data_IF_157004047548
#
_entry.id   IF_157004047548
#
_cell.length_a   1.000
_cell.length_b   1.000
_cell.length_c   1.000
_cell.angle_alpha   90.00
_cell.angle_beta   90.00
_cell.angle_gamma   90.00
#
_symmetry.space_group_name_H-M   'P 1'
#
loop_
_entity.id
_entity.type
_entity.pdbx_description
1 polymer ?
#
# COMPACT_ATOMS: atom_id res chain seq x y z
N UNK A 1 -3.00 -1.57 20.08
CA UNK A 1 -3.74 -1.53 18.78
C UNK A 1 -4.67 -1.01 18.52
N UNK A 2 -5.49 -0.58 19.28
CA UNK A 2 -6.79 -0.17 18.83
C UNK A 2 -6.83 1.19 18.73
N UNK A 3 -6.08 2.05 19.56
CA UNK A 3 -6.33 3.50 19.51
C UNK A 3 -5.27 4.07 18.66
N UNK A 4 -3.71 3.69 18.19
CA UNK A 4 -3.24 3.20 17.12
C UNK A 4 -3.80 2.91 15.41
N UNK A 5 -4.82 2.25 15.25
CA UNK A 5 -6.12 2.17 14.62
C UNK A 5 -6.83 3.14 14.75
N UNK A 6 -7.81 4.07 15.19
CA UNK A 6 -8.13 4.71 15.18
C UNK A 6 -7.64 6.32 14.94
N UNK A 7 -6.53 6.44 15.25
CA UNK A 7 -5.52 7.56 14.76
C UNK A 7 -5.65 7.35 13.15
N UNK A 8 -5.35 5.65 12.74
CA UNK A 8 -5.02 5.91 11.21
C UNK A 8 -6.28 6.06 10.55
N UNK A 9 -7.62 5.48 10.96
CA UNK A 9 -8.44 5.84 10.61
C UNK A 9 -9.54 7.23 10.64
N UNK A 10 -8.78 7.61 11.73
CA UNK A 10 -8.83 9.36 11.75
C UNK A 10 -8.42 9.61 10.43
N UNK A 11 -7.30 9.64 10.86
CA UNK A 11 -6.17 10.59 9.05
C UNK A 11 -6.60 10.29 7.59
N UNK A 12 -7.43 8.62 7.28
CA UNK A 12 -7.68 8.38 6.06
C UNK A 12 -8.77 9.30 5.67
N UNK A 13 -9.62 9.63 6.99
CA UNK A 13 -11.44 9.53 6.75
C UNK A 13 -11.48 10.94 6.81
N UNK A 14 -10.54 11.87 7.41
CA UNK A 14 -10.76 13.38 7.12
C UNK A 14 -9.61 13.92 6.51
N UNK A 15 -8.84 12.92 5.98
CA UNK A 15 -8.04 13.32 4.49
C UNK A 15 -8.91 14.46 3.60
N UNK A 16 -8.43 15.70 3.19
CA UNK A 16 -8.75 16.61 2.16
C UNK A 16 -10.62 17.44 2.27
N UNK A 17 -11.04 17.33 4.28
CA UNK A 17 -12.09 17.72 4.53
C UNK A 17 -11.70 19.03 5.55
N UNK A 18 -13.30 19.56 5.61
CA UNK A 18 -12.77 20.67 6.14
C UNK A 18 -12.60 20.62 8.11
N UNK A 19 -12.00 21.79 8.15
CA UNK A 19 -11.23 21.60 9.45
C UNK A 19 -12.32 21.16 10.62
N UNK A 20 -14.15 21.66 10.34
CA UNK A 20 -15.00 21.32 11.30
C UNK A 20 -15.18 20.04 11.24
N UNK A 21 -15.24 18.81 10.15
CA UNK A 21 -15.43 17.92 9.72
C UNK A 21 -14.48 16.89 10.76
N UNK A 22 -13.15 17.11 10.55
CA UNK A 22 -11.88 16.78 10.92
C UNK A 22 -11.68 16.76 12.78
N UNK A 23 -12.32 17.82 12.80
CA UNK A 23 -12.54 17.95 14.27
C UNK A 23 -13.66 17.46 14.84
N UNK A 24 -14.91 17.51 14.34
CA UNK A 24 -16.04 16.74 15.18
C UNK A 24 -15.84 15.21 15.08
N UNK A 25 -15.38 14.45 13.86
CA UNK A 25 -15.05 12.84 13.53
C UNK A 25 -13.79 12.51 14.74
N UNK A 26 -13.23 13.64 15.11
CA UNK A 26 -11.78 12.92 16.13
C UNK A 26 -12.59 13.39 17.62
N UNK A 27 -13.31 14.14 17.82
CA UNK A 27 -14.25 13.93 19.38
C UNK A 27 -15.07 13.36 19.44
N UNK A 28 -15.83 12.84 18.05
CA UNK A 28 -16.87 11.58 18.39
C UNK A 28 -15.73 10.04 18.28
N UNK A 29 -14.95 9.83 17.97
CA UNK A 29 -13.82 9.04 17.60
C UNK A 29 -13.34 8.50 19.09
N UNK A 30 -12.65 9.64 19.91
CA UNK A 30 -12.63 9.79 20.88
C UNK A 30 -13.06 9.64 22.06
N UNK A 31 -14.37 10.04 21.98
CA UNK A 31 -15.41 9.58 22.82
C UNK A 31 -16.09 8.10 22.74
N UNK A 32 -16.06 7.75 21.78
CA UNK A 32 -16.24 5.89 21.30
C UNK A 32 -15.38 5.17 21.83
N UNK A 33 -14.18 5.53 21.31
CA UNK A 33 -12.96 5.00 22.39
C UNK A 33 -12.97 4.48 23.93
N UNK A 34 -12.83 5.79 24.53
CA UNK A 34 -12.77 5.97 25.67
C UNK A 34 -14.10 4.87 26.72
N UNK A 35 -15.44 5.39 25.98
CA UNK A 35 -16.12 4.84 25.96
C UNK A 35 -15.83 3.03 26.18
N UNK A 36 -15.50 2.70 24.81
CA UNK A 36 -15.51 0.84 24.63
C UNK A 36 -14.81 0.63 25.32
N UNK A 37 -13.47 1.09 25.65
CA UNK A 37 -12.42 0.77 26.94
C UNK A 37 -12.56 1.13 28.28
N UNK A 38 -13.60 1.56 28.47
CA UNK A 38 -13.92 2.04 29.76
C UNK A 38 -15.12 0.75 29.95
N UNK A 39 -15.49 0.38 28.76
CA UNK A 39 -16.95 -0.92 28.88
C UNK A 39 -16.04 -1.95 29.08
N UNK A 40 -15.18 -2.40 28.62
CA UNK A 40 -14.16 -3.53 28.19
C UNK A 40 -13.64 -3.84 29.29
N UNK A 41 -12.75 -2.55 30.12
CA UNK A 41 -12.46 -2.79 31.66
C UNK A 41 -13.56 -3.43 32.73
N UNK A 42 -14.24 -2.74 32.29
CA UNK A 42 -15.46 -3.12 33.16
C UNK A 42 -16.34 -4.86 33.31
N UNK A 43 -16.08 -4.69 32.10
CA UNK A 43 -16.96 -6.24 32.03
C UNK A 43 -15.96 -7.46 31.63
N UNK A 44 -14.45 -7.09 32.08
CA UNK A 44 -13.81 -8.54 31.70
C UNK A 44 -13.96 -8.72 30.19
N UNK A 45 -14.46 -8.78 29.04
CA UNK A 45 -15.22 -9.42 27.76
C UNK A 45 -14.56 -8.99 26.90
N UNK A 46 -13.08 -10.22 26.19
CA UNK A 46 -11.55 -10.01 25.22
C UNK A 46 -12.07 -10.11 23.73
N UNK A 47 -13.20 -10.49 23.23
CA UNK A 47 -13.69 -10.81 22.43
C UNK A 47 -14.29 -9.44 21.37
N UNK A 48 -14.84 -8.37 22.08
CA UNK A 48 -15.16 -7.29 21.11
C UNK A 48 -13.84 -6.61 20.55
N UNK A 49 -12.89 -6.83 21.46
CA UNK A 49 -11.87 -6.09 21.46
C UNK A 49 -11.18 -6.69 19.79
N UNK A 50 -11.06 -7.82 19.64
CA UNK A 50 -10.19 -7.65 18.21
C UNK A 50 -11.28 -8.00 16.83
N UNK A 51 -12.74 -8.11 17.40
CA UNK A 51 -13.77 -7.43 16.35
C UNK A 51 -13.87 -6.21 15.69
N UNK A 52 -13.33 -5.52 16.82
CA UNK A 52 -13.58 -3.92 16.70
C UNK A 52 -12.31 -3.32 15.99
N UNK A 53 -10.84 -4.06 16.14
CA UNK A 53 -10.03 -4.09 15.46
C UNK A 53 -10.07 -4.51 13.96
N UNK A 54 -10.64 -5.79 14.12
CA UNK A 54 -10.76 -5.88 12.60
C UNK A 54 -11.30 -5.40 11.48
N UNK A 55 -12.74 -4.72 12.43
CA UNK A 55 -13.69 -3.69 11.58
C UNK A 55 -13.03 -2.46 11.38
N UNK A 56 -12.16 -2.07 12.41
CA UNK A 56 -11.47 -0.76 12.14
C UNK A 56 -10.17 -1.32 10.53
N UNK A 57 -9.65 -1.89 10.75
CA UNK A 57 -8.89 -2.22 9.68
C UNK A 57 -9.09 -2.47 8.64
N UNK A 58 -10.64 -2.99 8.11
CA UNK A 58 -10.46 -3.39 6.90
C UNK A 58 -11.77 -1.69 6.54
N UNK A 59 -12.16 -0.52 7.02
CA UNK A 59 -12.50 0.38 6.86
C UNK A 59 -11.14 1.19 6.34
N UNK A 60 -10.14 1.63 7.15
CA UNK A 60 -9.09 1.48 6.74
C UNK A 60 -8.38 1.09 5.45
N UNK A 61 -8.65 -0.12 4.98
CA UNK A 61 -8.19 -0.87 3.71
C UNK A 61 -8.68 -0.26 2.38
N UNK A 62 -9.90 -0.36 2.60
CA UNK A 62 -11.23 0.09 1.41
C UNK A 62 -11.23 1.22 1.17
N UNK A 63 -11.05 2.36 2.39
CA UNK A 63 -10.91 3.54 1.95
C UNK A 63 -9.42 4.23 1.66
N UNK A 64 -8.58 3.65 2.33
CA UNK A 64 -6.89 3.80 1.54
C UNK A 64 -7.49 3.43 0.29
N UNK A 65 -7.57 2.25 -0.44
CA UNK A 65 -8.06 1.28 -2.11
C UNK A 65 -8.54 3.06 -2.56
N UNK A 66 -9.98 3.61 -1.93
CA UNK A 66 -10.56 4.59 -2.67
C UNK A 66 -9.90 5.58 -2.97
N UNK A 67 -9.01 6.33 -1.95
CA UNK A 67 -7.89 7.10 -2.03
C UNK A 67 -6.75 6.91 -3.00
N UNK A 68 -6.32 5.81 -3.19
CA UNK A 68 -5.80 5.38 -3.94
C UNK A 68 -6.20 5.38 -5.80
N UNK A 69 -7.29 5.09 -5.63
CA UNK A 69 -8.40 5.45 -7.28
C UNK A 69 -8.21 6.52 -7.23
N UNK A 70 -8.30 7.98 -6.73
CA UNK A 70 -8.61 9.78 -7.12
C UNK A 70 -7.21 10.04 -7.36
N UNK A 71 -6.41 9.51 -6.50
CA UNK A 71 -5.16 10.43 -6.35
C UNK A 71 -3.63 10.25 -6.93
N UNK A 72 -3.63 8.83 -7.30
CA UNK A 72 -2.97 8.01 -7.91
C UNK A 72 -3.08 8.33 -9.87
N UNK A 73 -3.19 9.09 -10.21
CA UNK A 73 -3.53 9.09 -12.16
C UNK A 73 -2.41 8.05 -12.46
N UNK A 74 -1.02 7.99 -12.35
CA UNK A 74 0.35 7.16 -13.25
C UNK A 74 -0.22 5.58 -12.88
N UNK A 75 -0.49 4.99 -13.91
CA UNK A 75 -1.02 3.74 -13.67
C UNK A 75 0.05 2.96 -13.35
N UNK A 76 1.16 2.76 -13.21
CA UNK A 76 2.04 1.86 -12.78
C UNK A 76 2.27 2.04 -11.31
N UNK A 77 2.29 3.37 -10.76
CA UNK A 77 2.61 3.77 -9.59
C UNK A 77 1.19 3.08 -8.95
N UNK A 78 0.03 3.19 -9.38
CA UNK A 78 -1.00 2.98 -8.79
C UNK A 78 -1.44 1.51 -8.84
N UNK A 79 -0.91 0.53 -9.14
CA UNK A 79 -0.67 -0.88 -9.43
C UNK A 79 0.58 -1.39 -8.36
N UNK A 80 1.31 -0.33 -7.92
CA UNK A 80 2.70 -0.56 -7.27
C UNK A 80 1.66 -0.47 -5.53
N UNK A 81 0.90 0.39 -5.26
CA UNK A 81 0.59 1.02 -4.00
C UNK A 81 -0.93 -0.18 -3.74
N UNK A 82 -1.73 -0.52 -5.24
CA UNK A 82 -2.91 -1.32 -4.48
C UNK A 82 -2.23 -2.91 -4.21
N UNK A 83 -0.89 -3.11 -5.23
CA UNK A 83 -0.03 -4.09 -4.59
C UNK A 83 0.56 -4.46 -3.18
N UNK A 84 0.60 -2.90 -2.54
CA UNK A 84 1.24 -3.14 -1.27
C UNK A 84 0.34 -3.07 -0.16
N UNK A 85 -1.16 -2.56 -0.80
CA UNK A 85 -2.48 -2.59 0.20
C UNK A 85 -2.85 -4.17 0.57
N UNK A 86 -2.54 -4.74 -0.52
CA UNK A 86 -2.86 -6.36 -1.28
C UNK A 86 -1.89 -7.26 0.06
N UNK A 87 -0.72 -6.84 0.24
CA UNK A 87 0.71 -7.64 0.45
C UNK A 87 0.56 -7.33 2.05
N UNK A 88 -0.09 -6.24 2.13
CA UNK A 88 0.09 -5.73 3.89
C UNK A 88 -0.90 -6.34 4.19
N UNK A 89 -2.02 -6.37 3.66
CA UNK A 89 -3.51 -6.95 3.97
C UNK A 89 -3.23 -8.79 4.01
N UNK A 90 -2.61 -8.81 3.38
CA UNK A 90 -2.28 -11.08 3.61
C UNK A 90 -1.42 -10.81 4.66
N UNK A 91 -0.22 -10.35 5.06
CA UNK A 91 0.56 -10.02 5.86
C UNK A 91 -0.31 -10.21 7.09
N UNK A 92 -0.79 -9.18 7.11
CA UNK A 92 -2.06 -8.95 8.49
C UNK A 92 -2.66 -10.10 9.00
N UNK A 93 -3.70 -10.33 8.10
CA UNK A 93 -4.48 -11.72 8.09
C UNK A 93 -3.88 -13.13 8.59
N UNK A 94 -2.57 -13.18 7.84
CA UNK A 94 -1.81 -14.32 8.02
C UNK A 94 -1.46 -14.21 9.81
N UNK A 95 -1.20 -12.97 10.65
CA UNK A 95 -0.42 -12.62 11.49
C UNK A 95 -2.14 -12.97 12.63
N UNK A 96 -3.24 -12.27 12.21
CA UNK A 96 -4.65 -13.00 13.03
C UNK A 96 -4.76 -14.26 12.85
N UNK A 97 -4.52 -14.86 11.76
CA UNK A 97 -4.94 -16.36 11.90
C UNK A 97 -4.04 -17.24 12.81
N UNK A 98 -2.78 -16.83 13.09
CA UNK A 98 -1.50 -17.66 13.67
C UNK A 98 -2.27 -17.18 15.15
N UNK A 99 -2.26 -15.89 15.15
CA UNK A 99 -3.56 -15.76 16.95
C UNK A 99 -4.40 -16.27 17.37
N UNK A 100 -5.24 -16.64 16.46
CA UNK A 100 -6.46 -17.37 16.49
C UNK A 100 -6.45 -18.93 16.69
N UNK A 101 -5.31 -19.25 16.26
CA UNK A 101 -4.59 -20.92 16.14
C UNK A 101 -3.64 -20.55 17.76
N UNK A 102 -3.34 -20.00 17.98
CA UNK A 102 -2.71 -19.99 19.27
C UNK A 102 -3.33 -20.07 19.98
N UNK A 103 -4.06 -18.94 20.47
CA UNK A 103 -5.63 -18.79 21.48
C UNK A 103 -6.14 -20.43 21.42
N UNK A 104 -6.50 -20.67 20.81
CA UNK A 104 -7.33 -21.98 20.51
C UNK A 104 -6.61 -23.84 20.63
N UNK A 105 -5.26 -23.30 20.50
CA UNK A 105 -4.18 -24.57 20.84
C UNK A 105 -3.28 -23.53 21.96
N UNK A 106 -3.64 -23.42 22.62
CA UNK A 106 -2.07 -22.84 23.71
C UNK A 106 -2.22 -23.80 24.84
N UNK A 107 -2.64 -24.78 25.20
CA UNK A 107 -2.30 -25.79 25.87
C UNK A 107 -0.87 -27.06 25.30
N UNK A 108 -1.84 -27.14 24.08
CA UNK A 108 -1.03 -28.26 23.38
C UNK A 108 0.14 -28.06 22.74
N UNK A 109 0.25 -26.22 22.40
CA UNK A 109 1.64 -25.83 21.96
C UNK A 109 2.09 -25.55 23.20
N UNK A 110 2.07 -25.44 24.55
CA UNK A 110 2.44 -25.62 25.55
C UNK A 110 3.62 -26.21 26.05
N UNK A 111 2.59 -27.61 25.91
CA UNK A 111 3.20 -29.11 26.13
C UNK A 111 4.09 -29.01 25.43
N UNK A 112 4.01 -29.12 23.79
CA UNK A 112 5.03 -29.34 22.78
C UNK A 112 6.29 -28.92 22.77
N UNK A 113 5.99 -27.08 23.51
CA UNK A 113 7.39 -26.72 23.99
C UNK A 113 7.97 -27.08 24.99
N UNK A 114 7.23 -27.62 25.71
CA UNK A 114 8.36 -28.19 26.78
C UNK A 114 8.60 -29.76 26.78
N UNK A 115 8.34 -29.91 25.49
CA UNK A 115 8.90 -31.85 25.16
C UNK A 115 9.76 -31.16 24.25
N UNK A 116 10.36 -30.32 23.29
CA UNK A 116 11.06 -30.07 22.16
C UNK A 116 12.12 -29.34 22.84
N UNK A 117 12.14 -28.48 23.87
CA UNK A 117 12.95 -27.55 23.85
C UNK A 117 13.63 -26.50 23.20
N UNK A 118 14.66 -26.28 23.83
CA UNK A 118 15.31 -24.49 22.52
C UNK A 118 16.01 -25.71 21.20
N UNK A 119 16.12 -25.29 20.18
CA UNK A 119 15.54 -23.61 19.10
C UNK A 119 13.82 -23.93 18.87
N UNK A 120 13.18 -25.29 18.80
CA UNK A 120 12.00 -25.27 18.33
C UNK A 120 10.89 -24.74 19.43
N UNK A 121 11.50 -24.47 20.20
CA UNK A 121 10.33 -23.90 21.56
C UNK A 121 10.08 -22.22 20.98
N UNK A 122 10.75 -21.76 20.05
CA UNK A 122 10.87 -20.43 19.71
C UNK A 122 9.79 -20.20 19.00
N UNK A 123 9.88 -21.31 17.60
CA UNK A 123 9.42 -21.65 16.30
C UNK A 123 8.14 -21.52 16.59
N UNK A 124 7.32 -22.60 17.70
CA UNK A 124 6.44 -22.60 18.16
C UNK A 124 5.78 -21.60 19.05
N UNK A 125 6.39 -20.77 19.67
CA UNK A 125 5.94 -18.93 19.84
C UNK A 125 5.03 -18.69 18.55
N UNK A 126 3.96 -19.17 18.22
CA UNK A 126 3.10 -18.38 17.13
C UNK A 126 2.49 -16.92 17.69
N UNK A 127 2.86 -16.53 18.91
CA UNK A 127 2.28 -15.57 19.67
C UNK A 127 3.11 -14.46 19.26
N UNK A 128 4.10 -15.39 19.28
CA UNK A 128 5.59 -13.91 18.72
C UNK A 128 5.68 -13.74 16.58
N UNK A 129 5.35 -14.41 16.58
CA UNK A 129 5.02 -14.19 15.01
C UNK A 129 3.62 -13.54 14.56
N UNK A 130 2.51 -13.58 15.50
CA UNK A 130 1.33 -12.67 15.72
C UNK A 130 2.49 -11.60 15.27
N UNK A 131 2.65 -11.13 16.32
CA UNK A 131 3.33 -9.54 16.38
C UNK A 131 4.14 -9.12 15.39
N UNK A 132 5.02 -9.97 15.15
CA UNK A 132 6.09 -9.79 14.05
C UNK A 132 5.00 -9.54 12.22
N UNK A 133 4.10 -10.77 12.38
CA UNK A 133 3.14 -10.28 10.60
C UNK A 133 2.14 -9.22 11.14
N UNK A 134 1.60 -8.57 12.01
CA UNK A 134 0.76 -7.96 12.33
C UNK A 134 1.29 -6.34 12.42
N UNK A 135 3.00 -6.23 12.94
CA UNK A 135 3.64 -5.39 13.13
C UNK A 135 3.82 -4.99 11.68
N UNK A 136 4.82 -5.54 10.93
CA UNK A 136 4.87 -5.28 9.60
C UNK A 136 3.85 -5.12 9.01
N UNK A 137 2.69 -5.72 8.64
CA UNK A 137 0.95 -5.28 8.21
C UNK A 137 0.76 -3.69 8.35
N UNK A 138 0.83 -3.67 9.80
CA UNK A 138 0.30 -2.11 10.20
C UNK A 138 1.39 -0.73 9.99
N UNK A 139 2.33 -1.52 9.93
CA UNK A 139 3.99 -0.06 8.67
C UNK A 139 3.81 -0.33 7.84
N UNK A 140 2.97 -1.15 7.58
CA UNK A 140 2.87 -1.14 5.47
C UNK A 140 1.74 -0.48 4.88
N UNK A 141 0.88 -0.41 5.96
CA UNK A 141 -0.56 0.81 6.09
C UNK A 141 -0.68 1.61 6.59
N UNK A 142 0.28 2.29 7.89
CA UNK A 142 0.93 3.64 8.34
C UNK A 142 1.14 4.30 6.82
N UNK A 143 2.51 3.56 6.66
CA UNK A 143 3.80 4.32 5.60
C UNK A 143 2.63 4.84 4.10
N UNK A 144 1.90 3.79 3.70
CA UNK A 144 0.84 3.79 2.83
C UNK A 144 -0.27 5.05 3.10
N UNK A 145 -0.74 5.08 3.81
CA UNK A 145 -1.65 6.22 4.43
C UNK A 145 -0.75 7.87 4.59
N UNK A 146 0.09 7.73 5.60
CA UNK A 146 1.10 8.79 5.06
C UNK A 146 1.27 9.31 3.26
N UNK A 147 1.82 8.45 3.07
CA UNK A 147 2.46 8.64 1.14
C UNK A 147 0.75 9.37 0.81
N UNK A 148 -0.17 8.87 0.91
CA UNK A 148 -1.50 9.36 0.40
C UNK A 148 -1.81 10.13 0.82
N UNK A 149 -1.60 10.45 1.75
CA UNK A 149 -2.16 11.87 2.50
C UNK A 149 -0.98 12.84 2.32
N UNK A 150 -0.18 12.96 1.72
CA UNK A 150 1.04 13.47 1.97
C UNK A 150 0.92 14.50 0.25
N UNK A 151 1.88 15.39 -0.17
CA UNK A 151 1.95 15.90 -1.08
C UNK A 151 2.91 15.41 -2.46
N UNK A 152 3.17 14.20 -1.83
CA UNK A 152 4.53 13.03 -2.70
C UNK A 152 3.36 12.36 -3.51
N UNK A 153 2.04 11.83 -2.99
CA UNK A 153 1.36 11.06 -3.48
C UNK A 153 0.59 10.77 -5.57
N UNK A 154 1.26 10.00 -5.63
CA UNK A 154 1.93 9.99 -7.04
C UNK A 154 2.88 9.69 -7.83
N UNK A 155 3.92 10.24 -6.97
CA UNK A 155 5.49 9.81 -7.47
C UNK A 155 5.83 8.27 -7.05
N UNK A 156 7.15 7.83 -7.66
CA UNK A 156 7.78 6.61 -7.59
C UNK A 156 8.14 6.30 -6.07
N UNK A 157 7.21 5.37 -5.35
CA UNK A 157 7.45 4.94 -4.43
C UNK A 157 8.80 4.70 -3.85
N UNK A 158 9.58 3.82 -5.04
CA UNK A 158 11.05 3.13 -4.58
C UNK A 158 12.26 3.44 -4.05
N UNK A 159 12.01 4.91 -3.01
CA UNK A 159 13.11 5.58 -2.65
C UNK A 159 12.89 5.80 -1.00
N UNK A 160 11.48 5.97 -0.59
CA UNK A 160 11.54 6.70 0.49
C UNK A 160 11.10 5.77 1.72
N UNK A 161 10.89 4.37 1.51
CA UNK A 161 10.29 3.61 1.99
C UNK A 161 11.41 2.24 2.66
N UNK A 162 11.37 2.28 3.52
CA UNK A 162 12.05 1.26 4.35
C UNK A 162 11.58 -0.29 4.51
N UNK A 163 12.38 -1.23 4.63
CA UNK A 163 12.21 -2.82 4.86
C UNK A 163 10.84 -2.93 5.31
N UNK A 164 9.98 -4.13 4.37
CA UNK A 164 10.15 -4.56 3.61
C UNK A 164 9.04 -4.02 2.27
N UNK A 165 9.14 -3.37 2.53
CA UNK A 165 8.40 -2.07 1.22
C UNK A 165 9.20 -2.16 0.02
N UNK A 166 10.25 -2.22 -0.05
CA UNK A 166 11.28 -2.01 -1.18
C UNK A 166 11.45 -3.92 -1.68
N UNK A 167 11.58 -4.49 -0.96
CA UNK A 167 11.77 -6.06 -1.52
C UNK A 167 10.31 -6.69 -2.45
N UNK A 168 9.29 -6.09 -1.85
CA UNK A 168 7.91 -6.53 -2.40
C UNK A 168 7.67 -5.74 -3.75
N UNK A 169 8.11 -4.66 -3.32
CA UNK A 169 8.56 -3.47 -5.20
C UNK A 169 9.72 -4.50 -6.38
N UNK A 170 10.33 -4.62 -5.49
CA UNK A 170 11.73 -4.77 -6.10
C UNK A 170 11.66 -6.64 -6.89
N UNK A 171 10.63 -7.34 -6.13
CA UNK A 171 10.76 -8.56 -7.12
C UNK A 171 9.83 -8.25 -8.15
N UNK A 172 9.17 -6.63 -8.01
CA UNK A 172 8.56 -6.89 -9.54
C UNK A 172 9.65 -6.35 -10.80
N UNK A 173 10.69 -5.55 -10.41
CA UNK A 173 11.64 -4.78 -11.02
C UNK A 173 12.39 -5.96 -12.11
N UNK A 174 12.00 -6.78 -11.74
CA UNK A 174 13.55 -8.22 -11.77
C UNK A 174 12.28 -9.05 -12.93
N UNK A 175 10.99 -9.18 -12.69
CA UNK A 175 9.88 -9.64 -14.02
C UNK A 175 9.74 -8.99 -14.84
N UNK A 176 9.21 -7.55 -14.62
CA UNK A 176 9.15 -6.63 -15.92
C UNK A 176 10.50 -6.43 -16.90
N UNK A 177 11.66 -6.55 -16.28
CA UNK A 177 12.57 -6.49 -16.86
C UNK A 177 12.99 -8.13 -18.01
N UNK A 178 12.53 -9.10 -17.31
CA UNK A 178 13.01 -10.88 -17.58
C UNK A 178 11.31 -10.31 -19.02
N UNK A 179 10.46 -10.19 -18.62
CA UNK A 179 9.53 -9.87 -19.65
C UNK A 179 9.89 -9.10 -20.86
N UNK A 180 9.98 -7.94 -20.94
CA UNK A 180 10.85 -7.05 -22.27
C UNK A 180 11.83 -7.88 -22.43
N UNK A 181 12.75 -8.62 -22.28
CA UNK A 181 14.25 -8.94 -22.46
C UNK A 181 13.64 -10.33 -23.27
N UNK A 182 12.45 -11.33 -23.01
CA UNK A 182 11.60 -11.76 -23.63
C UNK A 182 10.51 -11.74 -24.44
N UNK A 183 10.22 -10.63 -24.92
CA UNK A 183 9.71 -9.90 -25.50
C UNK A 183 10.25 -9.61 -27.57
N UNK A 184 11.29 -9.28 -26.69
CA UNK A 184 12.12 -8.43 -27.14
C UNK A 184 13.74 -9.47 -28.67
N UNK A 185 12.89 -10.83 -28.41
CA UNK A 185 13.97 -11.90 -29.20
C UNK A 185 13.42 -12.93 -29.57
N UNK A 186 12.40 -12.43 -30.78
CA UNK A 186 11.97 -13.06 -31.56
C UNK A 186 11.56 -11.89 -32.67
N UNK A 187 12.72 -11.48 -34.00
CA UNK A 187 12.60 -10.90 -35.38
C UNK A 187 14.09 -10.52 -35.71
N UNK A 188 14.90 -11.37 -35.44
CA UNK A 188 15.83 -11.15 -36.36
C UNK A 188 16.27 -12.21 -36.72
N UNK A 189 16.69 -12.18 -38.22
CA UNK A 189 17.26 -13.01 -39.25
C UNK A 189 16.34 -13.98 -40.55
N UNK A 190 16.10 -13.37 -41.60
CA UNK A 190 16.81 -13.84 -42.41
C UNK A 190 17.08 -13.22 -43.93
N UNK A 191 18.08 -12.64 -44.14
CA UNK A 191 18.33 -12.20 -45.64
C UNK A 191 18.34 -12.80 -47.02
N UNK A 192 18.05 -12.37 -48.10
CA UNK A 192 18.86 -12.43 -49.39
C UNK A 192 18.54 -11.80 -50.60
N UNK A 193 18.83 -11.01 -51.66
CA UNK A 193 19.55 -10.78 -52.45
C UNK A 193 18.31 -9.98 -53.82
N UNK A 194 18.14 -9.06 -54.71
CA UNK A 194 17.95 -9.06 -56.04
C UNK A 194 16.84 -8.08 -56.36
N UNK A 195 16.77 -6.81 -57.34
CA UNK A 195 17.10 -6.85 -57.91
C UNK A 195 16.49 -5.20 -58.24
N UNK A 196 17.09 -4.39 -59.32
CA UNK A 196 16.90 -3.78 -60.18
C UNK A 196 15.60 -2.29 -60.30
N UNK A 197 16.00 -1.12 -60.57
CA UNK A 197 15.51 0.32 -61.30
C UNK A 197 14.52 1.18 -60.38
N UNK A 198 14.53 2.00 -60.47
CA UNK A 198 15.03 3.06 -61.43
C UNK A 198 13.99 4.09 -60.94
N UNK A 199 14.52 5.72 -60.94
CA UNK A 199 13.93 7.19 -60.78
C UNK A 199 12.68 7.63 -60.55
N UNK A 200 13.48 9.16 -59.91
CA UNK A 200 12.36 10.19 -59.85
C UNK A 200 12.48 11.02 -59.07
N UNK A 201 12.71 12.47 -59.66
CA UNK A 201 13.16 13.72 -59.74
C UNK A 201 12.08 14.37 -58.94
N UNK A 202 12.84 15.30 -58.08
CA UNK A 202 11.56 16.31 -57.20
C UNK A 202 12.00 17.54 -56.49
N UNK A 203 12.24 18.55 -57.30
CA UNK A 203 13.35 19.43 -56.01
C UNK A 203 12.33 20.93 -55.56
N UNK A 204 13.29 21.60 -54.20
CA UNK A 204 12.96 22.50 -53.79
C UNK A 204 11.93 22.68 -52.84
N UNK A 205 11.35 23.74 -52.13
CA UNK A 205 12.31 25.58 -51.48
C UNK A 205 11.77 25.59 -50.50
N UNK A 206 12.00 26.75 -49.63
CA UNK A 206 11.82 27.97 -49.19
C UNK A 206 10.49 27.94 -47.62
N UNK A 207 11.12 28.60 -46.75
CA UNK A 207 10.77 29.79 -46.25
C UNK A 207 9.31 30.20 -46.03
N UNK A 208 9.67 31.07 -44.58
CA UNK A 208 9.87 31.12 -43.74
C UNK A 208 8.83 32.07 -42.77
N UNK A 209 9.05 32.31 -41.55
CA UNK A 209 8.89 33.77 -40.51
C UNK A 209 7.37 33.45 -40.23
N UNK A 210 7.10 34.03 -38.95
CA UNK A 210 7.71 34.78 -38.05
C UNK A 210 6.44 35.51 -37.08
N UNK A 211 6.79 35.73 -35.96
CA UNK A 211 6.43 36.95 -35.06
C UNK A 211 4.82 36.39 -34.14
N UNK A 212 5.21 35.89 -32.66
CA UNK A 212 5.09 36.90 -31.82
C UNK A 212 4.04 37.62 -31.36
N UNK A 213 3.57 37.18 -30.23
CA UNK A 213 3.00 38.40 -29.18
C UNK A 213 2.15 37.78 -27.52
N UNK A 214 2.73 37.82 -26.67
CA UNK A 214 2.35 37.54 -25.17
C UNK A 214 0.84 39.01 -25.06
N UNK A 215 -0.12 38.49 -24.07
CA UNK A 215 -0.45 39.30 -23.66
C UNK A 215 -0.70 38.59 -22.01
N UNK A 216 -0.68 39.57 -21.13
CA UNK A 216 -1.08 39.26 -19.56
C UNK A 216 -2.20 39.84 -19.19
N UNK A 217 -3.07 39.22 -18.17
CA UNK A 217 -4.04 40.31 -17.75
C UNK A 217 -4.26 39.55 -16.06
N UNK A 218 -3.97 40.24 -15.37
CA UNK A 218 -4.59 40.16 -13.99
C UNK A 218 -5.98 40.29 -13.80
N UNK A 219 -6.65 40.14 -12.65
CA UNK A 219 -7.69 40.24 -12.13
C UNK A 219 -8.08 39.69 -10.58
N UNK A 220 -7.94 40.52 -9.85
CA UNK A 220 -8.37 40.54 -8.26
C UNK A 220 -10.11 40.71 -8.58
N UNK A 221 -10.62 39.65 -7.38
CA UNK A 221 -11.95 40.55 -6.67
C UNK A 221 -11.87 39.31 -5.57
#
# INVERSE_FOLDING_TARGET
MLIATSTVVHRVFTYDKSLRYTVVTGVSLFVFMVAFVAWHCITDETLMHPVLFGIEITFVGIKTRSIINLRVADVEVQKQVKKLVTYGGVIFVSGFILWNIDNQFCESLTDTKHSLGMPWSFVLELHGWWHILTGIGAYIFIALVEYLTSEEAGQELGKSFAWPVGLILAGRRKATKNRDKGNGRVEEEKGRNGDVFSNGFGNGHLHANGKIHAHERDKSE
#
